data_IF_206794425324
#
_entry.id   IF_206794425324
#
_cell.length_a   1.000
_cell.length_b   1.000
_cell.length_c   1.000
_cell.angle_alpha   90.00
_cell.angle_beta   90.00
_cell.angle_gamma   90.00
#
_symmetry.space_group_name_H-M   'P 1'
#
loop_
_entity.id
_entity.type
_entity.pdbx_description
1 polymer ?
#
# COMPACT_ATOMS: atom_id res chain seq x y z
N UNK A 1 0.96 6.41 -28.17
CA UNK A 1 0.40 7.70 -26.90
C UNK A 1 1.57 6.59 -26.03
N UNK A 2 2.58 7.17 -25.41
CA UNK A 2 3.32 6.88 -24.28
C UNK A 2 2.31 6.39 -23.02
N UNK A 3 2.38 5.97 -22.38
CA UNK A 3 1.77 5.47 -20.90
C UNK A 3 2.68 5.87 -19.40
N UNK A 4 2.06 6.30 -18.83
CA UNK A 4 2.60 7.22 -17.57
C UNK A 4 3.06 6.75 -16.66
N UNK A 5 4.03 6.44 -16.50
CA UNK A 5 4.89 6.11 -15.35
C UNK A 5 4.07 6.38 -14.19
N UNK A 6 4.16 5.94 -12.77
CA UNK A 6 4.09 6.00 -11.56
C UNK A 6 4.28 7.31 -10.61
N UNK A 7 5.47 7.55 -11.46
CA UNK A 7 6.41 8.87 -11.22
C UNK A 7 5.77 10.26 -11.78
N UNK A 8 5.19 9.95 -12.77
CA UNK A 8 4.84 11.19 -13.55
C UNK A 8 2.77 11.07 -13.41
N UNK A 9 2.58 10.18 -12.67
CA UNK A 9 0.55 10.02 -12.28
C UNK A 9 0.21 10.83 -10.89
N UNK A 10 -0.44 11.66 -11.67
CA UNK A 10 -1.10 12.69 -10.62
C UNK A 10 -2.77 11.93 -10.02
N UNK A 11 -3.22 11.33 -10.68
CA UNK A 11 -4.82 10.94 -10.83
C UNK A 11 -4.61 9.47 -11.21
N UNK A 12 -5.72 8.82 -10.62
CA UNK A 12 -5.62 7.34 -10.65
C UNK A 12 -7.09 7.16 -10.25
N UNK A 13 -7.54 6.21 -10.94
CA UNK A 13 -8.66 5.32 -10.49
C UNK A 13 -8.10 4.09 -10.09
N UNK A 14 -9.30 3.28 -8.65
CA UNK A 14 -9.29 1.92 -8.72
C UNK A 14 -10.74 1.22 -8.57
N UNK A 15 -10.53 0.27 -9.39
CA UNK A 15 -11.75 -0.79 -9.44
C UNK A 15 -11.62 -2.14 -8.72
N UNK A 16 -12.45 -2.47 -7.85
CA UNK A 16 -12.33 -3.98 -6.67
C UNK A 16 -13.78 -4.40 -6.94
N UNK A 17 -12.80 -6.14 -7.17
CA UNK A 17 -14.00 -7.33 -7.73
C UNK A 17 -14.01 -8.02 -6.47
N UNK A 18 -12.93 -8.64 -5.73
CA UNK A 18 -12.70 -9.63 -4.73
C UNK A 18 -13.59 -11.11 -5.60
N UNK A 19 -13.59 -11.47 -6.47
CA UNK A 19 -13.82 -12.94 -6.69
C UNK A 19 -13.83 -13.65 -5.99
N UNK A 20 -14.29 -14.35 -5.19
CA UNK A 20 -14.96 -15.77 -4.52
C UNK A 20 -14.42 -16.66 -5.81
N UNK A 21 -13.60 -17.91 -4.99
CA UNK A 21 -13.81 -19.00 -6.08
C UNK A 21 -15.55 -19.68 -6.58
N UNK A 22 -16.50 -19.68 -5.87
CA UNK A 22 -17.80 -19.56 -6.27
C UNK A 22 -18.45 -18.41 -6.75
N UNK A 23 -17.84 -17.49 -7.05
CA UNK A 23 -18.22 -16.48 -8.68
C UNK A 23 -18.55 -16.64 -9.87
N UNK A 24 -19.68 -16.72 -10.19
CA UNK A 24 -19.77 -16.88 -11.25
C UNK A 24 -20.60 -15.59 -12.19
N UNK A 25 -20.91 -15.78 -13.64
CA UNK A 25 -20.92 -14.63 -14.37
C UNK A 25 -19.99 -13.65 -14.72
N UNK A 26 -18.68 -14.00 -14.55
CA UNK A 26 -17.70 -12.40 -14.46
C UNK A 26 -17.75 -12.67 -15.94
N UNK A 27 -17.68 -11.50 -16.35
CA UNK A 27 -18.09 -10.93 -17.83
C UNK A 27 -19.37 -10.78 -18.39
N UNK A 28 -20.37 -11.04 -17.67
CA UNK A 28 -21.61 -11.36 -18.62
C UNK A 28 -22.25 -9.84 -18.81
N UNK A 29 -21.48 -8.71 -17.73
CA UNK A 29 -22.21 -7.13 -18.40
C UNK A 29 -20.43 -6.74 -18.97
N UNK A 30 -20.30 -6.98 -19.46
CA UNK A 30 -18.99 -6.58 -19.98
C UNK A 30 -19.84 -5.54 -21.26
N UNK A 31 -19.05 -4.19 -20.82
CA UNK A 31 -19.51 -3.34 -21.92
C UNK A 31 -18.34 -1.87 -21.79
N UNK A 32 -17.40 -2.83 -22.66
CA UNK A 32 -16.56 -1.88 -23.37
C UNK A 32 -16.96 -0.42 -23.64
N UNK A 33 -17.56 0.09 -24.40
CA UNK A 33 -18.40 1.67 -24.54
C UNK A 33 -18.57 1.97 -23.40
N UNK A 34 -18.76 1.53 -22.12
CA UNK A 34 -19.08 2.21 -21.09
C UNK A 34 -18.10 2.30 -20.30
N UNK A 35 -17.22 1.36 -20.21
CA UNK A 35 -15.34 1.54 -19.84
C UNK A 35 -14.57 2.59 -20.45
N UNK A 36 -14.31 2.62 -22.10
CA UNK A 36 -14.39 3.74 -22.77
C UNK A 36 -14.28 5.09 -22.61
N UNK A 37 -16.08 5.31 -22.35
CA UNK A 37 -16.91 6.55 -21.83
C UNK A 37 -16.35 7.01 -20.76
N UNK A 38 -16.19 5.84 -19.90
CA UNK A 38 -15.64 6.48 -18.32
C UNK A 38 -13.80 7.36 -18.71
N UNK A 39 -13.35 6.41 -19.14
CA UNK A 39 -11.70 6.83 -19.17
C UNK A 39 -11.79 8.66 -20.07
N UNK A 40 -12.72 8.59 -20.64
CA UNK A 40 -12.48 9.61 -21.95
C UNK A 40 -13.17 10.93 -21.12
N UNK A 41 -14.05 10.62 -20.09
CA UNK A 41 -14.49 11.49 -19.21
C UNK A 41 -13.27 11.81 -18.09
N UNK A 42 -13.08 11.35 -17.52
CA UNK A 42 -12.26 11.21 -16.25
C UNK A 42 -10.74 11.51 -16.84
N UNK A 43 -10.38 10.73 -18.04
CA UNK A 43 -8.91 10.83 -17.96
C UNK A 43 -7.95 10.59 -17.26
N UNK A 44 -7.93 9.46 -16.12
CA UNK A 44 -6.88 9.41 -15.35
C UNK A 44 -5.56 9.31 -15.63
N UNK A 45 -4.85 9.03 -15.38
CA UNK A 45 -3.25 8.81 -15.57
C UNK A 45 -2.47 7.36 -15.62
N UNK A 46 -3.58 6.74 -14.73
CA UNK A 46 -3.51 4.80 -14.33
C UNK A 46 -5.12 4.97 -13.99
N UNK A 47 -5.12 3.38 -14.06
CA UNK A 47 -6.47 2.63 -13.65
C UNK A 47 -5.48 1.40 -13.05
N UNK A 48 -6.35 1.16 -12.20
CA UNK A 48 -5.98 0.35 -11.11
C UNK A 48 -7.22 -0.85 -11.25
N UNK A 49 -6.87 -2.39 -11.78
CA UNK A 49 -8.09 -3.07 -11.60
C UNK A 49 -7.99 -4.53 -10.81
N UNK A 50 -9.29 -5.12 -10.40
CA UNK A 50 -9.28 -6.12 -9.91
C UNK A 50 -8.25 -7.37 -11.07
N UNK A 51 -7.63 -7.99 -10.10
CA UNK A 51 -7.17 -9.19 -11.03
C UNK A 51 -7.15 -10.40 -9.60
N UNK A 52 -6.98 -10.36 -8.45
CA UNK A 52 -6.85 -11.34 -7.65
C UNK A 52 -7.26 -10.81 -6.04
N UNK A 53 -8.30 -10.72 -5.20
CA UNK A 53 -8.69 -10.67 -4.15
C UNK A 53 -7.93 -11.40 -3.35
N UNK A 54 -8.20 -11.34 -1.59
CA UNK A 54 -7.79 -12.32 -0.40
C UNK A 54 -8.51 -13.31 -0.69
N UNK A 55 -10.09 -13.99 -1.50
CA UNK A 55 -10.38 -15.36 -1.59
C UNK A 55 -9.27 -15.89 -2.20
N UNK A 56 -8.35 -15.38 -3.05
CA UNK A 56 -7.83 -16.01 -3.70
C UNK A 56 -7.45 -16.88 -5.17
N UNK A 57 -8.96 -16.84 -5.74
CA UNK A 57 -9.45 -16.39 -7.27
C UNK A 57 -9.87 -15.29 -8.18
N UNK A 58 -8.80 -15.59 -8.94
CA UNK A 58 -8.40 -15.07 -10.21
C UNK A 58 -9.70 -14.44 -10.58
N UNK A 59 -10.09 -12.92 -11.25
CA UNK A 59 -11.41 -12.86 -11.46
C UNK A 59 -10.91 -12.68 -13.15
N UNK A 60 -10.27 -12.70 -13.91
CA UNK A 60 -10.07 -13.21 -15.54
C UNK A 60 -9.40 -14.51 -15.65
N UNK A 61 -9.44 -15.02 -16.92
CA UNK A 61 -8.85 -16.36 -17.51
C UNK A 61 -7.33 -16.59 -17.03
N UNK A 62 -6.84 -16.95 -16.24
CA UNK A 62 -5.38 -17.33 -15.93
C UNK A 62 -5.29 -18.83 -15.94
N UNK A 63 -3.76 -18.90 -17.03
CA UNK A 63 -3.07 -19.58 -16.96
C UNK A 63 -2.26 -20.66 -15.44
N UNK A 64 -2.23 -19.58 -14.29
CA UNK A 64 -1.32 -19.82 -13.38
C UNK A 64 -2.26 -19.30 -12.17
N UNK A 65 -2.57 -20.32 -11.38
CA UNK A 65 -3.53 -21.11 -10.36
C UNK A 65 -4.75 -21.11 -10.09
N UNK A 66 -5.75 -20.22 -9.95
CA UNK A 66 -7.13 -20.49 -9.64
C UNK A 66 -7.77 -19.49 -9.84
N UNK A 67 -8.77 -19.63 -11.32
CA UNK A 67 -9.86 -18.80 -11.82
C UNK A 67 -10.85 -18.73 -10.63
N UNK A 68 -12.19 -17.72 -10.43
CA UNK A 68 -13.14 -17.83 -10.27
C UNK A 68 -14.09 -19.06 -11.03
N UNK A 69 -15.43 -20.16 -10.80
CA UNK A 69 -15.66 -20.74 -10.95
C UNK A 69 -16.42 -20.42 -12.43
N UNK A 70 -16.88 -19.66 -12.91
CA UNK A 70 -17.20 -19.07 -14.38
C UNK A 70 -17.23 -17.54 -14.53
N UNK A 71 -16.05 -17.79 -15.74
CA UNK A 71 -15.63 -16.59 -16.24
C UNK A 71 -16.51 -16.42 -17.74
N UNK A 72 -17.06 -15.66 -18.23
CA UNK A 72 -17.77 -15.74 -19.39
C UNK A 72 -17.06 -14.78 -20.46
N UNK A 73 -15.98 -13.99 -20.16
CA UNK A 73 -15.16 -13.07 -20.64
C UNK A 73 -14.34 -12.36 -19.88
N UNK A 74 -13.31 -12.48 -20.52
CA UNK A 74 -11.85 -11.63 -20.56
C UNK A 74 -11.81 -10.75 -20.17
N UNK A 75 -12.33 -9.49 -19.17
CA UNK A 75 -12.40 -8.27 -18.43
C UNK A 75 -11.16 -7.89 -18.33
N UNK A 76 -9.88 -8.35 -17.56
CA UNK A 76 -8.74 -7.62 -17.58
C UNK A 76 -8.43 -7.34 -19.13
N UNK A 77 -8.46 -8.68 -20.45
CA UNK A 77 -8.20 -7.99 -21.37
C UNK A 77 -9.17 -6.55 -21.87
N UNK A 78 -10.18 -6.56 -21.70
CA UNK A 78 -11.31 -5.43 -22.15
C UNK A 78 -10.70 -4.34 -21.60
N UNK A 79 -9.93 -4.40 -20.52
CA UNK A 79 -9.70 -3.27 -19.51
C UNK A 79 -8.64 -2.44 -20.21
N UNK A 80 -7.26 -3.69 -20.33
CA UNK A 80 -6.80 -3.29 -21.32
C UNK A 80 -6.44 -2.76 -22.80
N UNK A 81 -7.38 -3.26 -23.46
CA UNK A 81 -7.87 -2.87 -24.74
C UNK A 81 -8.01 -1.59 -24.75
N UNK A 82 -9.45 -1.00 -23.92
CA UNK A 82 -9.56 -0.01 -23.75
C UNK A 82 -8.60 1.52 -22.91
N UNK A 83 -8.18 0.87 -22.01
CA UNK A 83 -7.16 1.58 -21.72
C UNK A 83 -5.42 2.00 -22.54
N UNK A 84 -5.42 0.61 -23.20
CA UNK A 84 -4.35 1.03 -24.82
C UNK A 84 -4.20 1.99 -25.78
N UNK A 85 -5.64 1.85 -26.18
CA UNK A 85 -6.45 2.98 -26.99
C UNK A 85 -6.26 4.55 -26.26
N UNK A 86 -6.05 4.63 -25.40
CA UNK A 86 -5.84 6.16 -24.57
C UNK A 86 -5.08 6.48 -24.03
N UNK A 87 -3.79 5.67 -24.14
CA UNK A 87 -2.72 6.13 -23.35
C UNK A 87 -2.68 6.12 -22.05
N UNK A 88 -3.42 5.08 -21.42
CA UNK A 88 -3.62 4.68 -20.28
C UNK A 88 -3.28 4.01 -19.48
N UNK A 89 -2.34 3.90 -18.55
CA UNK A 89 -1.22 3.31 -17.73
C UNK A 89 -2.63 2.27 -16.86
N UNK A 90 -1.75 0.71 -16.70
CA UNK A 90 -3.03 -0.03 -15.98
C UNK A 90 -2.36 -0.86 -15.55
N UNK A 91 -2.89 -0.91 -14.05
CA UNK A 91 -1.80 -2.11 -12.78
C UNK A 91 -2.96 -2.83 -12.30
N UNK A 92 -2.42 -4.02 -11.96
CA UNK A 92 -3.03 -5.22 -11.01
C UNK A 92 -3.77 -4.78 -9.43
N UNK A 93 -4.46 -5.15 -9.47
CA UNK A 93 -4.92 -4.86 -7.83
C UNK A 93 -4.78 -6.35 -7.79
N UNK A 94 -3.95 -7.04 -6.52
CA UNK A 94 -3.58 -8.56 -6.18
C UNK A 94 -3.01 -8.64 -5.47
N UNK A 95 -3.72 -9.56 -4.91
CA UNK A 95 -3.48 -9.95 -3.13
C UNK A 95 -1.98 -10.62 -3.07
N UNK A 96 -1.58 -10.81 -2.47
CA UNK A 96 -0.62 -10.83 -1.88
C UNK A 96 -0.34 -12.36 -0.73
N UNK A 97 0.31 -11.59 0.25
CA UNK A 97 0.56 -12.26 1.42
C UNK A 97 -0.71 -13.39 2.08
N UNK A 98 -1.75 -12.40 1.93
CA UNK A 98 -3.61 -13.14 2.53
C UNK A 98 -3.52 -13.81 0.95
N UNK A 99 -3.84 -15.31 1.21
CA UNK A 99 -4.28 -15.76 -0.17
C UNK A 99 -5.10 -17.17 0.26
N UNK A 100 -6.17 -16.51 0.61
CA UNK A 100 -7.07 -18.03 0.93
C UNK A 100 -7.37 -19.49 0.22
N UNK A 101 -6.98 -19.70 -1.37
CA UNK A 101 -7.56 -19.89 -2.33
C UNK A 101 -5.45 -21.12 -2.43
N UNK A 102 -4.55 -20.59 -2.37
CA UNK A 102 -3.49 -20.65 -2.40
C UNK A 102 -3.20 -21.80 -0.96
N UNK A 103 -3.90 -21.68 0.12
CA UNK A 103 -3.64 -22.73 1.03
C UNK A 103 -4.36 -23.14 1.27
N UNK A 104 -6.03 -23.27 0.55
CA UNK A 104 -6.63 -24.60 0.64
C UNK A 104 -6.40 -25.41 -0.57
N UNK A 105 -5.11 -24.95 -1.56
CA UNK A 105 -5.13 -25.90 -2.25
C UNK A 105 -3.51 -26.44 -2.17
N UNK A 106 -2.72 -25.61 -1.07
CA UNK A 106 -1.28 -26.08 -0.70
C UNK A 106 -1.42 -25.37 1.27
N UNK A 107 -2.18 -26.81 1.61
CA UNK A 107 -1.76 -26.46 3.06
C UNK A 107 -0.44 -25.63 3.99
N UNK A 108 0.78 -26.82 3.15
CA UNK A 108 1.48 -26.36 3.67
C UNK A 108 2.51 -25.32 3.64
N UNK A 109 1.61 -24.14 2.68
CA UNK A 109 2.46 -23.05 2.27
C UNK A 109 2.40 -22.41 3.37
N UNK A 110 0.42 -22.19 4.57
CA UNK A 110 0.33 -21.70 5.31
C UNK A 110 1.33 -21.26 6.37
N UNK A 111 1.37 -19.91 6.72
CA UNK A 111 2.27 -18.92 8.34
C UNK A 111 1.39 -20.46 9.23
N UNK A 112 2.24 -20.43 10.29
CA UNK A 112 2.16 -21.04 11.61
C UNK A 112 2.11 -20.05 12.73
N UNK A 113 0.89 -20.44 13.83
CA UNK A 113 1.02 -19.36 14.96
C UNK A 113 2.01 -20.35 15.89
N UNK A 114 2.33 -19.22 17.03
CA UNK A 114 2.79 -19.93 18.08
C UNK A 114 2.17 -20.97 18.48
N UNK A 115 1.11 -21.37 18.36
CA UNK A 115 0.67 -22.67 19.06
C UNK A 115 0.73 -23.72 18.29
N UNK A 116 1.07 -23.71 17.13
CA UNK A 116 1.40 -24.92 15.72
C UNK A 116 0.00 -24.37 14.85
N UNK A 117 -1.06 -23.94 15.01
CA UNK A 117 -2.22 -23.69 14.23
C UNK A 117 -1.69 -23.52 13.00
N UNK A 118 -2.22 -23.95 11.91
CA UNK A 118 -1.89 -22.98 10.32
C UNK A 118 -2.74 -22.54 10.21
N UNK A 119 -2.64 -21.19 9.73
CA UNK A 119 -3.56 -19.86 9.17
C UNK A 119 -4.18 -20.50 8.24
N UNK A 120 -5.88 -19.87 7.62
CA UNK A 120 -6.61 -20.42 6.71
C UNK A 120 -6.50 -19.26 5.64
N UNK A 121 -5.57 -18.10 6.06
CA UNK A 121 -5.52 -16.60 5.15
C UNK A 121 -4.75 -16.30 4.69
N UNK A 122 -3.07 -16.60 5.83
CA UNK A 122 -1.59 -15.92 5.72
C UNK A 122 -1.22 -16.76 5.26
N UNK A 123 -0.58 -16.71 3.96
CA UNK A 123 0.94 -17.64 3.22
C UNK A 123 1.78 -17.42 4.08
N UNK A 124 2.93 -18.28 4.33
CA UNK A 124 4.25 -18.13 4.96
C UNK A 124 5.21 -17.42 3.84
N UNK A 125 5.80 -16.20 4.10
CA UNK A 125 6.65 -15.76 3.52
C UNK A 125 7.90 -16.17 3.58
N UNK A 126 8.34 -17.79 4.18
CA UNK A 126 9.69 -18.66 4.02
C UNK A 126 9.05 -19.60 3.50
N UNK A 127 7.99 -19.96 2.78
CA UNK A 127 7.53 -21.21 1.91
C UNK A 127 7.51 -20.53 0.46
N UNK A 128 7.55 -21.48 -0.45
CA UNK A 128 7.40 -21.43 -1.91
C UNK A 128 6.50 -20.70 -2.55
N UNK A 129 5.30 -19.73 -1.79
CA UNK A 129 3.90 -19.12 -2.47
C UNK A 129 4.63 -17.99 -4.09
N UNK A 130 5.65 -17.51 -3.34
CA UNK A 130 6.35 -16.87 -4.55
C UNK A 130 6.57 -17.44 -5.62
N UNK A 131 7.99 -18.36 -5.46
CA UNK A 131 8.16 -19.29 -6.56
C UNK A 131 7.18 -19.75 -7.10
N UNK A 132 6.17 -20.38 -6.72
CA UNK A 132 5.40 -21.68 -7.29
C UNK A 132 3.65 -20.58 -8.07
N UNK A 133 3.48 -19.36 -7.11
CA UNK A 133 1.93 -19.27 -7.71
C UNK A 133 2.50 -17.61 -7.80
N UNK A 134 2.76 -16.63 -6.76
CA UNK A 134 2.54 -15.25 -7.10
C UNK A 134 3.49 -14.43 -7.95
N UNK A 135 4.59 -14.61 -7.90
CA UNK A 135 6.05 -14.80 -8.90
C UNK A 135 5.43 -15.13 -10.53
N UNK A 136 4.80 -16.06 -10.83
CA UNK A 136 4.45 -16.68 -12.35
C UNK A 136 3.29 -15.83 -12.16
N UNK A 137 2.01 -15.71 -11.89
CA UNK A 137 1.15 -14.54 -11.81
C UNK A 137 1.17 -12.93 -12.21
N UNK A 138 2.49 -12.64 -11.63
CA UNK A 138 2.47 -11.28 -11.83
C UNK A 138 3.68 -11.42 -12.99
N UNK A 139 4.33 -12.68 -13.89
CA UNK A 139 4.91 -12.40 -14.87
C UNK A 139 4.26 -12.75 -15.93
N UNK A 140 2.67 -13.55 -15.52
CA UNK A 140 1.58 -14.02 -16.69
C UNK A 140 0.81 -12.26 -17.05
N UNK A 141 0.18 -11.83 -16.21
CA UNK A 141 -0.18 -10.36 -16.29
C UNK A 141 0.65 -9.03 -16.78
N UNK A 142 2.11 -9.28 -16.34
CA UNK A 142 3.36 -8.84 -17.43
C UNK A 142 3.46 -8.71 -18.88
N UNK A 143 3.51 -10.01 -18.91
CA UNK A 143 3.79 -10.48 -20.46
C UNK A 143 2.91 -10.87 -21.01
N UNK A 144 1.50 -11.36 -20.84
CA UNK A 144 0.71 -12.21 -21.84
C UNK A 144 -0.48 -11.04 -21.97
N UNK A 145 -0.27 -10.24 -20.81
CA UNK A 145 -1.83 -9.46 -20.97
C UNK A 145 -1.15 -7.45 -20.84
N UNK A 146 0.11 -7.31 -21.00
CA UNK A 146 0.76 -5.93 -21.32
C UNK A 146 0.21 -5.13 -20.15
N UNK A 147 0.30 -5.28 -18.72
CA UNK A 147 -0.19 -4.73 -17.82
C UNK A 147 1.16 -3.71 -17.59
N UNK A 148 0.95 -2.56 -16.76
CA UNK A 148 2.25 -1.71 -16.86
C UNK A 148 2.77 -1.66 -15.35
N UNK A 149 2.43 -2.45 -14.35
CA UNK A 149 2.54 -2.40 -13.00
C UNK A 149 1.51 -3.35 -12.32
N UNK A 150 1.38 -3.55 -11.10
CA UNK A 150 0.85 -4.18 -10.03
C UNK A 150 0.87 -3.02 -8.74
N UNK A 151 -0.08 -3.50 -7.94
CA UNK A 151 -0.36 -3.04 -6.69
C UNK A 151 -0.91 -4.02 -5.63
N UNK A 152 0.25 -4.79 -4.89
CA UNK A 152 0.02 -6.17 -4.06
C UNK A 152 -0.51 -5.52 -2.95
N UNK A 153 -1.93 -6.25 -2.27
CA UNK A 153 -2.98 -5.54 -1.65
C UNK A 153 -2.17 -7.07 -0.31
N UNK A 154 -2.76 -7.03 0.61
CA UNK A 154 -2.80 -8.35 2.18
C UNK A 154 -1.57 -8.80 2.11
N UNK A 155 -0.51 -7.55 2.04
CA UNK A 155 1.19 -7.50 1.75
C UNK A 155 1.29 -7.45 3.51
N UNK A 156 1.89 -6.49 3.51
CA UNK A 156 2.85 -6.21 5.48
C UNK A 156 1.46 -5.70 6.43
N UNK A 157 0.65 -5.50 6.04
CA UNK A 157 -0.46 -5.29 7.17
C UNK A 157 -1.02 -7.03 7.55
N UNK A 158 -0.53 -8.12 6.75
CA UNK A 158 -1.38 -9.27 7.22
C UNK A 158 -0.40 -10.59 6.96
N UNK A 159 1.16 -10.09 7.52
CA UNK A 159 2.20 -11.00 7.90
C UNK A 159 1.80 -11.03 9.24
N UNK A 160 2.51 -12.26 9.74
CA UNK A 160 2.20 -12.86 11.42
C UNK A 160 3.62 -13.07 11.91
N UNK A 161 3.62 -13.49 13.26
CA UNK A 161 4.95 -14.44 13.27
C UNK A 161 4.85 -15.83 12.67
N UNK A 162 5.72 -16.32 12.18
CA UNK A 162 5.46 -17.44 11.43
C UNK A 162 6.58 -18.93 12.71
N UNK A 163 5.81 -19.85 12.52
CA UNK A 163 6.24 -20.79 12.98
C UNK A 163 6.05 -22.26 11.79
N UNK A 164 6.22 -22.10 10.77
CA UNK A 164 5.82 -23.08 9.82
C UNK A 164 6.91 -23.74 9.61
N UNK A 165 7.23 -24.69 9.19
CA UNK A 165 8.27 -25.63 9.34
C UNK A 165 9.40 -24.79 8.06
N UNK A 166 8.94 -24.14 6.92
CA UNK A 166 9.86 -23.13 6.30
C UNK A 166 10.17 -22.47 7.18
N UNK A 167 9.79 -21.51 7.76
CA UNK A 167 10.07 -20.40 9.17
C UNK A 167 11.01 -20.96 9.97
N UNK A 168 10.70 -22.03 10.75
CA UNK A 168 11.91 -22.55 11.70
C UNK A 168 13.09 -23.10 10.83
N UNK A 169 13.14 -23.86 10.02
CA UNK A 169 13.91 -24.42 8.99
C UNK A 169 14.76 -22.90 8.33
N UNK A 170 14.31 -22.01 8.20
CA UNK A 170 15.20 -20.75 8.10
C UNK A 170 15.64 -20.16 8.96
N UNK A 171 15.17 -19.96 10.23
CA UNK A 171 15.86 -19.43 11.83
C UNK A 171 16.50 -20.18 12.35
N UNK A 172 16.26 -21.39 11.85
CA UNK A 172 17.93 -22.61 12.56
C UNK A 172 18.99 -22.48 11.57
N UNK A 173 18.94 -22.34 10.48
CA UNK A 173 19.83 -21.98 9.50
C UNK A 173 20.45 -20.80 9.43
N UNK A 174 19.86 -19.87 10.03
CA UNK A 174 20.43 -17.98 10.37
C UNK A 174 21.21 -18.09 11.97
N UNK A 175 20.56 -19.06 12.45
CA UNK A 175 20.81 -18.37 14.32
C UNK A 175 21.34 -20.04 14.75
N UNK A 176 21.24 -21.39 14.19
CA UNK A 176 21.56 -22.14 14.86
C UNK A 176 20.51 -22.43 16.12
N UNK A 177 19.35 -21.58 16.40
CA UNK A 177 18.55 -22.48 17.63
C UNK A 177 17.14 -22.33 16.83
N UNK A 178 16.16 -22.77 18.03
CA UNK A 178 14.66 -22.93 17.24
C UNK A 178 14.33 -21.59 17.62
N UNK A 179 12.95 -21.04 17.33
CA UNK A 179 12.34 -19.89 17.28
C UNK A 179 11.76 -19.81 18.40
N UNK A 180 11.99 -18.93 19.58
CA UNK A 180 11.58 -18.33 20.69
C UNK A 180 10.10 -18.32 20.76
N UNK A 181 9.53 -18.94 21.55
CA UNK A 181 8.13 -18.39 22.20
C UNK A 181 7.86 -16.81 22.78
N UNK A 182 6.76 -16.37 22.26
CA UNK A 182 6.54 -14.68 22.84
C UNK A 182 6.72 -14.83 24.58
N UNK A 183 7.30 -15.57 25.42
CA UNK A 183 7.17 -15.26 26.92
C UNK A 183 8.87 -15.57 26.76
N UNK A 184 9.21 -16.25 25.82
CA UNK A 184 11.16 -16.55 26.16
C UNK A 184 11.79 -15.19 25.35
N UNK A 185 13.20 -15.56 25.75
CA UNK A 185 14.15 -14.86 25.61
C UNK A 185 14.38 -14.35 24.13
N UNK A 186 14.60 -13.39 23.23
CA UNK A 186 15.42 -13.76 22.19
C UNK A 186 14.00 -13.50 21.39
N UNK A 187 12.97 -13.11 21.73
CA UNK A 187 11.39 -12.74 20.90
C UNK A 187 11.27 -11.84 19.90
N UNK A 188 12.12 -10.66 20.22
CA UNK A 188 11.90 -9.19 19.70
C UNK A 188 12.96 -9.39 18.43
N UNK A 189 13.80 -10.33 18.59
CA UNK A 189 14.95 -11.03 17.43
C UNK A 189 14.25 -11.94 16.58
N UNK A 190 13.44 -12.32 16.93
CA UNK A 190 12.33 -13.48 16.00
C UNK A 190 11.45 -12.40 15.37
N UNK A 191 10.88 -11.59 15.81
CA UNK A 191 9.84 -10.73 15.27
C UNK A 191 10.92 -10.21 14.27
N UNK A 192 11.82 -9.54 14.31
CA UNK A 192 12.63 -9.21 13.16
C UNK A 192 13.20 -9.82 12.23
N UNK A 193 13.62 -11.21 12.75
CA UNK A 193 13.51 -12.34 11.74
C UNK A 193 12.66 -11.94 10.63
N UNK A 194 10.96 -12.39 10.90
CA UNK A 194 10.09 -12.40 10.52
C UNK A 194 9.90 -11.10 9.73
N UNK A 195 9.99 -9.76 10.09
CA UNK A 195 9.88 -8.70 9.42
C UNK A 195 11.01 -9.18 7.93
N UNK A 196 12.34 -9.03 8.19
CA UNK A 196 13.01 -9.29 7.45
C UNK A 196 12.54 -10.22 6.35
N UNK A 197 11.92 -11.54 6.91
CA UNK A 197 11.23 -12.83 6.26
C UNK A 197 10.54 -11.56 5.34
N UNK A 198 9.76 -10.98 5.78
CA UNK A 198 8.44 -10.46 4.17
C UNK A 198 9.40 -9.44 3.55
N UNK A 199 10.40 -8.80 3.95
CA UNK A 199 11.40 -7.83 3.24
C UNK A 199 11.77 -8.88 2.30
N UNK A 200 12.36 -9.71 2.04
CA UNK A 200 12.50 -10.70 1.51
C UNK A 200 12.03 -11.31 0.52
N UNK A 201 10.43 -11.73 0.62
CA UNK A 201 9.49 -12.00 0.35
C UNK A 201 9.13 -10.57 -1.31
N UNK A 202 9.15 -9.47 -0.53
CA UNK A 202 8.64 -8.62 -1.31
C UNK A 202 9.61 -8.43 -2.62
N UNK A 203 11.19 -8.00 -2.27
CA UNK A 203 12.40 -8.55 -3.06
C UNK A 203 12.08 -9.54 -4.38
N UNK A 204 12.34 -11.08 -3.78
CA UNK A 204 11.28 -11.84 -4.53
C UNK A 204 10.75 -11.53 -5.55
N UNK A 205 9.66 -11.40 -5.31
CA UNK A 205 8.73 -11.43 -6.45
C UNK A 205 9.26 -10.26 -7.26
N UNK A 206 8.97 -9.31 -6.85
CA UNK A 206 10.16 -8.02 -7.68
C UNK A 206 11.43 -8.62 -8.58
N UNK A 207 11.96 -9.45 -8.05
CA UNK A 207 12.88 -10.24 -9.01
C UNK A 207 13.00 -10.88 -9.85
N UNK A 208 11.65 -11.37 -9.54
CA UNK A 208 10.71 -12.08 -11.01
C UNK A 208 10.13 -11.86 -11.72
N UNK A 209 9.44 -11.00 -11.95
CA UNK A 209 8.54 -10.57 -12.92
C UNK A 209 9.57 -8.88 -13.22
N UNK A 210 10.52 -8.70 -12.69
CA UNK A 210 11.62 -7.40 -13.52
C UNK A 210 12.15 -7.96 -14.80
N UNK A 211 12.61 -9.69 -14.17
CA UNK A 211 13.55 -10.45 -14.97
C UNK A 211 12.95 -10.88 -16.22
N UNK A 212 11.65 -10.89 -16.46
CA UNK A 212 10.64 -11.21 -17.60
C UNK A 212 10.09 -9.48 -18.25
N UNK A 213 9.81 -8.27 -17.62
CA UNK A 213 9.24 -6.92 -17.69
C UNK A 213 9.56 -6.28 -16.86
N UNK A 214 11.31 -6.04 -17.10
CA UNK A 214 12.34 -5.01 -16.61
C UNK A 214 11.37 -3.55 -16.13
N UNK A 215 10.26 -3.08 -17.40
CA UNK A 215 9.85 -1.87 -17.09
C UNK A 215 8.36 -1.90 -15.69
N UNK A 216 7.97 -3.41 -15.75
CA UNK A 216 6.78 -3.44 -14.96
C UNK A 216 7.07 -3.04 -13.56
N UNK A 217 5.72 -1.92 -13.33
CA UNK A 217 6.22 -1.10 -11.71
C UNK A 217 5.25 -1.43 -10.37
N UNK A 218 6.22 -1.75 -9.65
CA UNK A 218 5.49 -2.96 -7.99
C UNK A 218 5.27 -1.57 -6.57
N UNK A 219 3.87 -2.03 -6.02
CA UNK A 219 3.88 -1.22 -4.89
C UNK A 219 3.51 -2.21 -4.21
N UNK A 220 3.82 -2.73 -2.76
CA UNK A 220 3.43 -3.31 -1.83
C UNK A 220 2.84 -2.15 -1.05
N UNK A 221 1.34 -2.73 -0.47
CA UNK A 221 0.80 -1.60 -0.01
C UNK A 221 0.70 -1.85 1.15
N UNK A 222 1.11 -0.46 1.56
CA UNK A 222 1.26 0.42 2.79
C UNK A 222 2.92 -0.01 3.54
N UNK A 223 3.77 -0.78 2.14
CA UNK A 223 4.86 -1.11 3.18
C UNK A 223 5.87 0.52 2.63
N UNK A 224 6.70 0.73 3.71
CA UNK A 224 7.06 2.44 4.23
C UNK A 224 6.21 3.26 4.33
N UNK A 225 5.35 2.70 4.79
CA UNK A 225 4.42 4.25 5.61
C UNK A 225 4.51 4.11 7.02
N UNK A 226 2.87 4.81 7.80
CA UNK A 226 2.73 4.61 8.79
C UNK A 226 2.67 2.70 9.48
N UNK A 227 2.53 2.04 8.96
CA UNK A 227 2.75 0.76 8.92
C UNK A 227 3.68 0.29 9.41
N UNK A 228 4.81 0.59 8.08
CA UNK A 228 6.60 0.15 8.40
C UNK A 228 7.44 1.48 8.57
N UNK A 229 7.50 2.10 9.54
CA UNK A 229 7.78 3.46 9.42
C UNK A 229 9.60 3.39 9.10
N UNK A 230 9.95 2.88 7.94
CA UNK A 230 11.49 2.82 7.83
C UNK A 230 12.02 3.30 6.22
N UNK A 231 12.99 2.78 6.50
CA UNK A 231 14.12 3.64 5.58
C UNK A 231 13.39 2.63 3.95
N UNK A 232 13.48 3.09 2.93
CA UNK A 232 13.15 2.59 1.08
C UNK A 232 14.60 1.74 1.71
N UNK A 233 14.12 0.48 1.50
CA UNK A 233 15.58 -0.65 0.86
C UNK A 233 15.08 -1.71 -0.35
N UNK A 234 13.99 -1.50 -0.01
CA UNK A 234 13.42 -2.25 -1.38
C UNK A 234 12.98 -1.57 -2.98
N UNK A 235 13.49 -2.36 -3.84
CA UNK A 235 13.51 -1.66 -5.20
C UNK A 235 12.04 -1.16 -5.46
N UNK A 236 10.59 -1.56 -4.49
CA UNK A 236 9.50 -0.74 -5.00
C UNK A 236 9.57 0.39 -5.92
N UNK A 237 8.96 0.54 -7.14
CA UNK A 237 8.72 1.73 -8.05
C UNK A 237 8.39 2.65 -7.69
N UNK A 238 6.86 2.39 -6.43
CA UNK A 238 6.36 3.66 -5.84
C UNK A 238 5.02 2.91 -4.69
N UNK A 239 5.20 3.95 -3.70
CA UNK A 239 4.49 3.57 -2.32
C UNK A 239 3.07 4.23 -2.50
N UNK A 240 2.34 3.05 -2.05
CA UNK A 240 0.57 3.28 -1.91
C UNK A 240 0.08 2.83 -1.15
N UNK A 241 -0.88 3.66 -0.41
CA UNK A 241 -1.92 3.25 0.79
C UNK A 241 -3.52 3.17 0.89
N UNK A 242 -4.21 2.77 1.06
CA UNK A 242 -6.02 3.11 0.81
C UNK A 242 -6.17 3.19 2.35
N UNK A 243 -6.76 4.30 2.60
CA UNK A 243 -7.03 4.77 3.95
C UNK A 243 -8.09 4.75 4.66
N UNK A 244 -8.85 4.25 5.81
CA UNK A 244 -10.46 4.37 6.34
C UNK A 244 -11.27 5.32 5.75
N UNK A 245 -12.61 4.75 5.15
CA UNK A 245 -13.41 5.14 4.66
C UNK A 245 -14.54 5.93 5.42
N UNK A 246 -14.62 5.70 7.25
CA UNK A 246 -14.78 6.51 7.80
C UNK A 246 -14.47 7.71 8.72
N UNK A 247 -12.90 8.09 8.81
CA UNK A 247 -12.37 8.50 9.11
C UNK A 247 -11.33 9.57 7.89
N UNK A 248 -11.64 9.38 6.49
CA UNK A 248 -10.90 9.59 5.40
C UNK A 248 -10.45 10.97 5.79
N UNK A 249 -10.43 12.03 5.88
CA UNK A 249 -9.92 13.16 5.60
C UNK A 249 -8.32 13.06 6.58
N UNK A 250 -8.81 13.09 8.79
CA UNK A 250 -7.81 12.60 9.07
C UNK A 250 -6.79 11.67 8.69
N UNK A 251 -7.03 10.33 8.44
CA UNK A 251 -6.05 9.29 7.86
C UNK A 251 -5.34 9.49 6.72
N UNK A 252 -6.25 10.50 5.75
CA UNK A 252 -5.24 10.96 4.47
C UNK A 252 -4.64 12.16 5.02
N UNK A 253 -4.58 12.53 6.05
CA UNK A 253 -3.76 13.78 6.34
C UNK A 253 -2.69 13.48 6.85
N UNK A 254 -2.58 12.03 7.85
CA UNK A 254 -1.53 11.43 8.66
C UNK A 254 -0.75 10.97 7.93
N UNK A 255 -1.35 10.15 7.04
CA UNK A 255 -0.31 8.83 5.96
C UNK A 255 0.15 10.38 4.76
N UNK A 256 -0.03 10.91 4.39
CA UNK A 256 0.06 12.05 3.25
C UNK A 256 1.38 12.15 4.01
N UNK A 257 1.30 12.86 5.50
CA UNK A 257 2.68 13.38 5.80
C UNK A 257 3.73 12.33 6.55
N UNK A 258 2.94 10.85 6.54
CA UNK A 258 4.22 10.11 6.36
C UNK A 258 5.08 9.29 4.99
N UNK A 259 4.29 9.79 3.78
CA UNK A 259 4.78 9.68 2.45
C UNK A 259 5.96 10.50 2.19
N UNK A 260 5.70 12.00 2.41
CA UNK A 260 5.64 12.78 1.21
C UNK A 260 7.38 13.04 1.65
N UNK A 261 8.10 12.43 2.55
CA UNK A 261 9.53 12.12 2.54
C UNK A 261 10.10 11.03 2.46
N UNK A 262 9.54 10.19 2.06
CA UNK A 262 10.34 8.76 2.13
C UNK A 262 10.95 8.43 0.28
N UNK A 263 11.09 9.84 -0.38
CA UNK A 263 12.15 9.79 -1.78
C UNK A 263 11.88 8.89 -3.05
N UNK A 264 10.43 8.31 -2.70
CA UNK A 264 9.63 7.48 -3.84
C UNK A 264 8.41 8.00 -4.10
N UNK A 265 8.07 8.21 -5.75
CA UNK A 265 6.93 8.38 -6.15
C UNK A 265 5.37 7.59 -5.41
N UNK A 266 4.68 9.02 -4.56
CA UNK A 266 3.43 7.81 -3.62
C UNK A 266 2.41 8.27 -4.46
N UNK A 267 1.33 7.57 -3.76
CA UNK A 267 -0.11 7.83 -3.88
C UNK A 267 -0.83 7.63 -2.33
N UNK A 268 -1.60 8.32 -2.58
CA UNK A 268 -3.11 7.75 -1.48
C UNK A 268 -4.46 7.23 -2.34
N UNK A 269 -5.04 6.24 -1.77
CA UNK A 269 -6.35 5.55 -2.45
C UNK A 269 -8.13 6.38 -0.96
N UNK A 270 -8.22 6.88 -1.76
CA UNK A 270 -9.45 7.42 -0.86
C UNK A 270 -10.73 5.87 -1.53
N UNK A 271 -11.48 5.82 -0.25
CA UNK A 271 -12.63 4.97 -0.82
C UNK A 271 -13.83 5.91 -1.45
N UNK A 272 -14.32 5.34 -2.53
CA UNK A 272 -15.58 6.06 -2.93
C UNK A 272 -16.46 6.09 -2.19
N UNK A 273 -16.41 5.11 -1.16
CA UNK A 273 -17.97 5.05 -0.32
C UNK A 273 -17.60 5.04 1.45
N UNK A 274 -18.38 5.52 2.15
CA UNK A 274 -18.43 4.96 3.42
C UNK A 274 -18.97 3.60 3.92
N UNK A 275 -18.58 2.94 4.94
CA UNK A 275 -19.69 1.86 5.52
C UNK A 275 -20.09 2.48 6.35
N UNK A 276 -21.44 2.80 6.42
CA UNK A 276 -22.72 2.48 7.89
C UNK A 276 -23.60 1.82 7.97
N UNK A 277 -23.63 1.69 9.23
CA UNK A 277 -24.21 0.18 9.64
C UNK A 277 -23.94 -0.81 8.94
N UNK A 278 -22.95 -1.08 8.39
CA UNK A 278 -22.85 -2.47 7.63
C UNK A 278 -22.68 -1.91 6.19
N UNK A 279 -23.78 -0.99 5.39
CA UNK A 279 -23.42 -0.69 4.49
C UNK A 279 -22.85 0.47 3.47
N UNK A 280 -22.63 0.37 2.29
CA UNK A 280 -21.60 0.48 1.80
C UNK A 280 -22.97 2.20 1.07
N UNK A 281 -22.27 2.72 1.54
CA UNK A 281 -22.94 4.65 1.08
C UNK A 281 -21.97 5.32 0.09
N UNK A 282 -22.07 5.72 -0.49
CA UNK A 282 -21.60 6.35 -1.93
C UNK A 282 -21.08 7.80 -1.31
N UNK A 283 -19.52 7.94 -1.36
CA UNK A 283 -19.20 9.43 -0.83
C UNK A 283 -19.79 10.64 -1.77
N UNK A 284 -20.26 12.10 -1.50
CA UNK A 284 -20.54 12.77 -2.37
C UNK A 284 -19.30 13.80 -2.82
N UNK A 285 -19.35 14.39 -4.21
CA UNK A 285 -18.23 15.04 -4.66
C UNK A 285 -17.72 15.87 -3.65
N UNK A 286 -18.31 16.47 -2.74
CA UNK A 286 -17.49 17.64 -1.74
C UNK A 286 -16.79 16.67 -1.00
N UNK A 287 -17.11 15.47 -0.48
CA UNK A 287 -16.34 14.68 0.59
C UNK A 287 -15.00 14.24 -0.41
N UNK A 288 -15.16 13.85 -1.47
CA UNK A 288 -14.16 13.10 -2.31
C UNK A 288 -13.69 14.48 -2.71
N UNK A 289 -13.47 15.71 -3.08
CA UNK A 289 -12.85 16.79 -3.21
C UNK A 289 -11.95 17.45 -2.08
N UNK A 290 -12.81 16.68 -0.74
CA UNK A 290 -11.84 17.30 0.53
C UNK A 290 -11.01 16.43 0.65
N UNK A 291 -10.66 15.13 0.66
CA UNK A 291 -9.92 14.14 0.87
C UNK A 291 -8.80 14.00 -0.52
N UNK A 292 -9.10 14.36 -1.83
CA UNK A 292 -7.96 14.67 -2.59
C UNK A 292 -7.55 15.88 -2.21
N UNK A 293 -7.95 16.71 -1.81
CA UNK A 293 -7.53 18.24 -1.65
C UNK A 293 -6.08 18.04 -0.63
N UNK A 294 -6.59 17.32 0.52
CA UNK A 294 -5.31 16.48 1.78
C UNK A 294 -4.05 16.19 1.19
N UNK A 295 -4.41 15.33 -0.04
CA UNK A 295 -3.69 14.36 -0.55
C UNK A 295 -2.28 14.97 -1.33
N UNK A 296 -3.00 15.66 -2.38
CA UNK A 296 -2.53 16.42 -3.42
C UNK A 296 -1.71 17.68 -3.10
N UNK A 297 -2.18 18.13 -1.97
CA UNK A 297 -1.36 19.47 -1.19
C UNK A 297 -0.36 19.08 -1.00
N UNK A 298 -0.13 17.98 -0.01
CA UNK A 298 0.85 17.46 0.16
C UNK A 298 2.02 16.74 -1.00
N UNK A 299 1.87 17.11 -2.11
CA UNK A 299 2.92 16.89 -3.22
C UNK A 299 2.55 15.34 -3.72
N UNK A 300 1.44 14.17 -3.19
CA UNK A 300 1.49 12.69 -4.04
C UNK A 300 0.57 12.58 -4.59
N UNK A 301 0.46 11.92 -5.33
CA UNK A 301 -0.92 11.31 -6.33
C UNK A 301 -1.89 10.71 -5.69
N UNK A 302 -3.20 11.66 -6.03
CA UNK A 302 -4.54 10.73 -5.54
C UNK A 302 -5.42 9.90 -6.50
N UNK A 303 -5.71 9.05 -5.70
CA UNK A 303 -6.91 7.66 -6.50
C UNK A 303 -7.90 7.60 -5.66
N UNK A 304 -8.69 6.87 -5.74
CA UNK A 304 -10.12 6.75 -5.84
C UNK A 304 -10.48 5.24 -6.18
N UNK A 305 -11.02 4.42 -5.12
CA UNK A 305 -11.57 3.29 -5.46
C UNK A 305 -13.32 3.30 -6.02
N UNK A 306 -13.52 2.49 -6.54
CA UNK A 306 -14.86 2.56 -6.84
C UNK A 306 -15.05 0.59 -7.02
N UNK A 307 -16.18 0.47 -6.11
CA UNK A 307 -16.89 -1.28 -6.60
C UNK A 307 -17.00 -1.46 -8.12
N UNK A 308 -16.40 -2.38 -8.44
CA UNK A 308 -16.66 -3.21 -9.80
C UNK A 308 -17.82 -3.78 -9.50
N UNK A 309 -18.43 -3.75 -10.71
CA UNK A 309 -19.70 -4.74 -11.13
C UNK A 309 -19.47 -5.78 -11.77
N UNK A 310 -19.61 -6.73 -11.64
CA UNK A 310 -20.05 -8.18 -13.05
C UNK A 310 -19.45 -7.77 -14.23
N UNK A 311 -18.12 -7.22 -14.63
CA UNK A 311 -18.19 -6.75 -15.90
C UNK A 311 -18.10 -5.82 -16.05
N UNK A 312 -18.37 -4.44 -15.32
CA UNK A 312 -18.52 -3.16 -15.73
C UNK A 312 -18.95 -2.41 -14.78
N UNK A 313 -18.72 -1.02 -14.80
CA UNK A 313 -18.69 0.22 -14.28
C UNK A 313 -19.97 0.90 -13.58
N UNK A 314 -20.32 1.52 -12.74
CA UNK A 314 -21.21 2.35 -12.61
C UNK A 314 -21.37 3.14 -12.97
N UNK A 315 -22.07 3.26 -14.31
CA UNK A 315 -22.17 4.48 -15.55
C UNK A 315 -22.96 5.50 -14.69
N UNK A 316 -24.15 5.42 -14.06
CA UNK A 316 -24.38 6.78 -13.21
C UNK A 316 -23.42 7.72 -12.39
N UNK A 317 -22.84 6.96 -12.19
CA UNK A 317 -21.02 7.58 -11.06
C UNK A 317 -20.00 8.46 -12.36
N UNK A 318 -19.91 8.18 -13.25
CA UNK A 318 -19.14 8.59 -14.25
C UNK A 318 -19.32 10.65 -14.22
N UNK A 319 -20.50 11.03 -14.46
CA UNK A 319 -20.19 12.41 -14.11
C UNK A 319 -19.75 13.14 -12.97
N UNK A 320 -19.65 12.01 -11.86
CA UNK A 320 -19.33 12.83 -10.42
C UNK A 320 -17.42 12.62 -10.41
N UNK A 321 -17.21 11.35 -10.72
CA UNK A 321 -16.00 10.87 -11.27
C UNK A 321 -14.98 11.80 -12.35
N UNK A 322 -15.92 12.78 -13.38
CA UNK A 322 -15.60 13.70 -14.17
C UNK A 322 -15.01 15.16 -13.58
N UNK A 323 -16.21 15.55 -12.82
CA UNK A 323 -16.17 16.54 -11.68
C UNK A 323 -14.62 16.12 -10.75
N UNK A 324 -15.01 15.27 -10.17
CA UNK A 324 -13.54 15.16 -8.98
C UNK A 324 -12.06 15.29 -9.67
N UNK A 325 -12.04 14.55 -11.04
CA UNK A 325 -10.95 14.75 -11.88
C UNK A 325 -10.55 16.14 -12.16
N UNK A 326 -11.76 16.83 -12.60
CA UNK A 326 -11.42 18.42 -13.01
C UNK A 326 -11.09 19.08 -11.91
N UNK A 327 -11.31 19.13 -10.73
CA UNK A 327 -10.80 19.39 -9.02
C UNK A 327 -9.49 19.21 -9.12
N UNK A 328 -8.54 17.81 -9.31
CA UNK A 328 -8.02 17.79 -8.90
C UNK A 328 -6.63 18.21 -10.35
N UNK A 329 -7.24 18.47 -11.42
CA UNK A 329 -6.53 18.66 -12.79
C UNK A 329 -6.63 19.95 -12.54
N UNK A 330 -7.47 20.70 -12.10
CA UNK A 330 -7.19 22.61 -11.78
C UNK A 330 -5.62 22.48 -11.06
N UNK A 331 -5.13 21.58 -10.19
CA UNK A 331 -4.36 21.65 -9.17
C UNK A 331 -3.35 20.86 -9.13
N UNK A 332 -2.82 20.61 -10.45
CA UNK A 332 -1.99 19.52 -11.00
C UNK A 332 -0.61 20.12 -10.84
N UNK A 333 -0.45 21.86 -11.55
CA UNK A 333 1.07 22.10 -12.01
C UNK A 333 1.23 22.88 -10.70
N UNK A 334 0.24 23.19 -9.47
CA UNK A 334 1.18 23.44 -8.44
C UNK A 334 1.38 22.39 -7.18
N UNK A 335 0.03 21.21 -7.36
CA UNK A 335 0.19 20.39 -6.39
C UNK A 335 0.77 19.03 -6.55
N UNK A 336 1.28 19.05 -8.03
CA UNK A 336 1.65 17.17 -8.17
C UNK A 336 3.80 17.54 -7.63
N UNK A 337 4.16 16.84 -6.79
CA UNK A 337 5.54 16.64 -6.30
C UNK A 337 6.26 18.07 -6.05
N UNK A 338 5.06 18.90 -5.22
CA UNK A 338 4.88 19.68 -4.08
C UNK A 338 5.97 19.50 -2.89
N UNK A 339 6.64 20.05 -2.19
CA UNK A 339 7.29 19.74 -0.76
C UNK A 339 7.25 20.77 0.40
N UNK A 340 7.01 20.25 1.46
CA UNK A 340 6.51 20.92 2.83
C UNK A 340 6.99 22.16 2.66
N UNK A 341 6.90 23.20 3.31
CA UNK A 341 7.48 24.02 4.34
C UNK A 341 7.79 23.56 5.69
N UNK A 342 9.64 23.68 5.50
CA UNK A 342 10.02 23.35 7.20
C UNK A 342 9.62 24.36 8.15
N UNK A 343 8.55 23.96 8.83
CA UNK A 343 8.03 25.00 10.05
C UNK A 343 8.27 24.10 11.23
N UNK A 344 7.53 22.99 11.50
CA UNK A 344 7.36 22.13 12.26
C UNK A 344 7.56 20.15 12.24
N UNK A 345 8.95 20.43 12.82
CA UNK A 345 8.97 18.74 12.51
C UNK A 345 8.34 17.98 13.85
N UNK A 346 7.96 16.54 13.03
CA UNK A 346 7.13 15.75 14.18
C UNK A 346 8.28 14.53 14.42
N UNK A 347 8.46 13.88 15.32
CA UNK A 347 9.90 12.68 15.38
C UNK A 347 8.72 11.54 15.39
N UNK A 348 9.26 10.83 14.65
CA UNK A 348 8.22 9.17 14.39
C UNK A 348 9.59 8.37 14.48
N UNK A 349 10.04 7.98 15.84
CA UNK A 349 10.99 7.05 15.57
C UNK A 349 10.39 5.55 15.64
N UNK A 350 11.15 5.09 14.94
CA UNK A 350 11.37 3.70 14.63
C UNK A 350 11.48 2.75 15.62
N UNK A 351 12.39 3.06 16.38
CA UNK A 351 12.91 2.30 17.68
C UNK A 351 11.52 2.35 18.47
N UNK A 352 10.93 3.51 18.75
CA UNK A 352 9.73 3.43 19.55
C UNK A 352 8.33 2.62 19.04
N UNK A 353 8.39 2.83 17.70
CA UNK A 353 7.87 2.26 16.83
C UNK A 353 7.48 0.46 17.26
N UNK A 354 9.00 -0.24 16.77
CA UNK A 354 8.59 -1.88 17.60
C UNK A 354 8.81 -1.70 18.72
N UNK A 355 9.07 -1.16 19.84
CA UNK A 355 8.99 -1.05 21.16
C UNK A 355 8.07 -1.84 21.43
N UNK A 356 7.96 -2.96 22.36
CA UNK A 356 7.29 -4.23 22.55
C UNK A 356 6.58 -4.51 22.14
N UNK A 357 6.38 -4.22 21.05
CA UNK A 357 5.11 -4.90 19.55
C UNK A 357 5.09 -6.07 19.21
N UNK A 358 4.15 -6.63 19.23
CA UNK A 358 4.19 -8.49 18.68
C UNK A 358 3.79 -8.55 17.85
N UNK A 359 2.86 -7.70 17.18
CA UNK A 359 2.64 -7.36 15.44
C UNK A 359 3.90 -7.39 14.49
N UNK A 360 3.87 -7.80 13.71
CA UNK A 360 5.47 -7.65 12.49
C UNK A 360 5.06 -6.90 12.35
N UNK A 361 4.39 -5.76 11.63
CA UNK A 361 4.27 -4.69 11.39
C UNK A 361 2.89 -4.21 12.05
N UNK A 362 2.34 -2.28 11.49
CA UNK A 362 0.97 -2.37 11.93
C UNK A 362 0.49 -0.93 12.75
N UNK A 363 0.32 0.06 11.91
CA UNK A 363 0.14 1.12 13.00
C UNK A 363 -1.15 1.02 13.96
N UNK A 364 -1.67 0.48 14.03
CA UNK A 364 -3.22 -0.35 14.15
C UNK A 364 -2.69 -0.37 16.17
N UNK A 365 -3.21 0.04 17.12
CA UNK A 365 -2.93 0.02 18.51
C UNK A 365 -1.32 0.91 18.67
N UNK A 366 -0.59 1.37 17.83
CA UNK A 366 0.38 1.95 18.40
C UNK A 366 0.38 2.80 18.97
N UNK A 367 1.23 2.80 20.37
CA UNK A 367 0.86 4.25 21.28
C UNK A 367 1.64 5.66 20.43
N UNK A 368 3.31 5.53 19.82
CA UNK A 368 3.73 6.36 19.42
C UNK A 368 3.14 6.86 18.16
N UNK A 369 2.27 5.97 17.31
CA UNK A 369 1.65 6.14 16.47
C UNK A 369 0.65 7.30 16.45
N UNK A 370 -0.32 6.57 17.92
CA UNK A 370 -1.07 7.74 18.15
C UNK A 370 -1.08 8.61 18.68
N UNK A 371 0.41 9.14 19.51
CA UNK A 371 1.16 10.51 19.99
C UNK A 371 1.79 11.46 18.65
N UNK A 372 1.89 10.40 17.71
CA UNK A 372 2.55 11.23 16.48
C UNK A 372 1.20 11.77 15.62
N UNK A 373 0.41 11.61 15.97
CA UNK A 373 -0.60 11.94 14.99
C UNK A 373 -1.88 12.53 15.50
N UNK A 374 -1.51 12.76 17.10
CA UNK A 374 -2.43 13.66 17.81
C UNK A 374 -1.32 15.02 17.75
N UNK A 375 0.09 14.92 17.60
CA UNK A 375 1.32 16.00 17.37
C UNK A 375 0.51 16.92 16.11
N UNK A 376 0.59 15.80 15.08
CA UNK A 376 0.38 16.70 13.34
C UNK A 376 -1.12 17.31 13.60
N UNK A 377 -1.89 16.59 13.95
CA UNK A 377 -3.19 17.48 14.61
C UNK A 377 -2.99 18.31 15.09
N UNK A 378 -2.79 18.81 15.98
CA UNK A 378 -2.56 19.84 17.01
C UNK A 378 -1.74 21.19 16.15
N UNK A 379 -0.60 20.71 15.51
CA UNK A 379 0.40 21.62 14.72
C UNK A 379 -0.22 22.35 12.97
N UNK A 380 -0.86 21.35 12.83
CA UNK A 380 -2.07 21.64 11.35
C UNK A 380 -3.03 22.48 11.83
N UNK A 381 -3.65 22.34 13.00
CA UNK A 381 -4.94 23.03 13.30
C UNK A 381 -4.76 24.42 13.84
N UNK A 382 -3.69 24.77 14.35
CA UNK A 382 -2.58 26.29 14.86
C UNK A 382 -2.31 26.37 13.37
N UNK A 383 -2.71 26.02 11.74
CA UNK A 383 -2.14 26.57 10.69
C UNK A 383 -0.54 26.19 10.25
N UNK A 384 -0.08 25.64 11.36
CA UNK A 384 1.63 24.93 10.76
C UNK A 384 1.56 24.51 10.08
N UNK A 385 2.25 24.24 8.89
CA UNK A 385 3.04 23.29 7.42
C UNK A 385 3.96 22.70 9.02
N UNK A 386 3.41 21.06 9.05
CA UNK A 386 3.88 20.03 9.87
C UNK A 386 4.26 19.35 8.71
N UNK A 387 5.51 18.30 9.04
CA UNK A 387 6.30 17.53 8.25
C UNK A 387 6.69 16.44 9.61
N UNK A 388 6.58 15.31 9.24
CA UNK A 388 6.90 13.87 9.95
C UNK A 388 7.93 13.36 9.52
N UNK A 389 8.99 13.17 10.60
CA UNK A 389 10.64 12.78 10.25
C UNK A 389 10.48 11.50 11.10
N UNK A 390 10.25 10.58 10.18
CA UNK A 390 10.70 9.70 10.79
C UNK A 390 12.52 8.94 10.75
N UNK A 391 12.80 8.29 11.53
CA UNK A 391 14.07 8.48 12.13
C UNK A 391 15.72 8.65 10.85
N UNK A 392 15.30 7.50 9.96
CA UNK A 392 16.31 8.10 8.99
C UNK A 392 15.85 9.51 8.14
N UNK A 393 14.83 10.23 8.10
CA UNK A 393 15.01 11.20 7.74
C UNK A 393 15.25 12.34 8.35
N UNK A 394 15.08 12.39 10.15
CA UNK A 394 15.69 12.99 10.35
C UNK A 394 17.02 12.60 10.43
N UNK A 395 18.10 11.77 10.29
CA UNK A 395 19.09 11.48 10.16
C UNK A 395 20.38 11.51 9.13
N UNK A 396 18.85 11.78 8.50
CA UNK A 396 19.48 12.14 6.65
C UNK A 396 19.58 13.67 6.62
N UNK A 397 18.95 14.92 7.70
CA UNK A 397 19.28 16.39 7.29
C UNK A 397 20.53 16.96 8.18
N UNK A 398 20.86 17.25 6.87
CA UNK A 398 22.26 18.39 7.77
C UNK A 398 21.85 19.28 9.03
N UNK A 399 22.62 19.69 9.68
CA UNK A 399 22.16 20.59 10.87
C UNK A 399 21.49 21.90 10.47
N UNK A 400 22.01 22.39 9.37
CA UNK A 400 21.72 23.58 8.72
C UNK A 400 20.32 23.16 7.93
N UNK A 401 20.11 22.06 7.47
CA UNK A 401 18.17 22.11 7.35
C UNK A 401 17.37 21.15 8.60
N UNK A 402 18.29 21.16 9.62
CA UNK A 402 17.47 20.71 10.67
C UNK A 402 17.01 21.96 11.60
N UNK A 403 17.71 22.93 11.34
CA UNK A 403 17.49 24.57 11.64
C UNK A 403 16.67 25.09 11.16
N UNK A 404 16.15 24.69 10.01
CA UNK A 404 14.93 25.32 9.40
C UNK A 404 14.09 25.12 9.72
N UNK A 405 13.48 24.04 10.48
CA UNK A 405 12.77 23.79 12.16
C UNK A 405 12.34 24.62 12.69
N UNK A 406 11.32 25.76 13.10
CA UNK A 406 11.14 26.15 14.25
C UNK A 406 10.98 25.72 15.53
N UNK A 407 10.44 24.40 15.16
CA UNK A 407 9.81 23.48 16.37
C UNK A 407 9.88 22.04 16.23
N UNK A 408 10.93 21.52 16.78
CA UNK A 408 10.49 19.73 16.93
C UNK A 408 10.04 19.25 18.11
N UNK A 409 8.51 18.74 17.72
CA UNK A 409 7.74 17.90 18.55
C UNK A 409 8.68 16.52 18.77
N UNK A 410 8.72 16.18 19.75
CA UNK A 410 9.29 14.57 20.29
C UNK A 410 7.92 14.26 20.81
N UNK A 411 7.22 13.26 20.25
CA UNK A 411 5.98 12.39 21.06
C UNK A 411 6.22 11.66 22.05
N UNK A 412 5.62 11.60 22.97
CA UNK A 412 5.22 10.42 24.04
C UNK A 412 6.40 9.14 23.76
N UNK A 413 7.40 8.92 23.98
CA UNK A 413 8.21 7.67 23.34
C UNK A 413 8.62 7.18 24.58
N UNK A 414 8.66 5.58 24.42
CA UNK A 414 9.63 4.83 25.55
C UNK A 414 10.76 4.15 25.33
N UNK A 415 11.10 4.19 23.85
CA UNK A 415 12.42 4.12 23.23
C UNK A 415 12.67 4.87 22.30
N UNK A 416 14.00 5.25 21.93
CA UNK A 416 14.70 5.98 21.03
C UNK A 416 15.84 5.57 20.03
N UNK A 417 16.22 5.60 19.21
CA UNK A 417 17.91 5.53 18.57
C UNK A 417 18.77 6.40 19.04
N UNK A 418 19.66 6.24 19.43
CA UNK A 418 20.78 6.67 20.41
C UNK A 418 21.32 7.84 19.43
N UNK A 419 21.22 7.98 17.74
CA UNK A 419 22.07 8.67 17.03
C UNK A 419 20.60 9.59 16.83
N UNK A 420 19.38 9.19 16.89
CA UNK A 420 18.44 10.19 16.89
C UNK A 420 17.68 11.33 17.71
N UNK A 421 18.58 10.65 19.36
CA UNK A 421 18.54 11.13 20.59
C UNK A 421 19.74 12.37 20.64
N UNK A 422 20.97 11.82 19.91
CA UNK A 422 22.22 12.86 19.96
C UNK A 422 21.51 14.01 18.88
N UNK A 423 21.00 13.75 18.12
CA UNK A 423 20.77 14.56 16.35
C UNK A 423 19.53 15.69 16.85
N UNK A 424 18.62 15.51 18.13
CA UNK A 424 17.54 16.17 19.26
C UNK A 424 18.46 16.95 19.77
N UNK A 425 19.50 16.14 20.92
CA UNK A 425 20.06 17.19 21.86
C UNK A 425 20.98 18.39 21.37
N UNK A 426 21.39 17.97 19.79
CA UNK A 426 22.33 19.04 19.37
C UNK A 426 21.33 19.94 18.44
N UNK A 427 20.31 19.93 17.82
CA UNK A 427 19.06 21.34 17.44
C UNK A 427 18.75 21.89 19.20
N UNK A 428 18.69 21.18 19.66
CA UNK A 428 18.27 22.49 21.35
C UNK A 428 19.34 22.69 21.56
N UNK A 429 20.81 22.37 21.77
CA UNK A 429 21.53 23.34 21.89
C UNK A 429 22.62 24.20 21.12
N UNK A 430 21.73 24.22 19.87
CA UNK A 430 21.99 24.94 18.59
C UNK A 430 20.63 26.35 18.57
N UNK A 431 19.73 25.98 19.91
CA UNK A 431 18.59 26.97 19.97
C UNK A 431 17.46 27.12 19.45
N UNK A 432 17.32 25.36 18.73
CA UNK A 432 16.08 24.98 18.16
C UNK A 432 14.91 24.85 19.46
#
# INVERSE_FOLDING_TARGET
>A
MDRKKRSESFLGMHFDFHAGKDQTGIGENCAPEVIGRMLDAVRPDYVQCDTKGHNGATSYPTKVGYQAKEIVADILKMWREETAKRGISLYAHHSGVWDNLAIEHNPSWAAVNEKGEPSKEKTSVFGPYVEKLLGPQLVEMATEYDLDGVWIDGDCWAVMPDYSEHAQNAYYAKTGKKPPKSNEEGYDDFLDFCRQGFRDYVARYISIVKEKAPSFEVASNWMYTSFAPEEVTLPLDFISGDYSPQNSVNTARFEAACLVRQGKPWDLMAWGFNIQHGYHCIKTLPQLCQEAAVVIAQGGGFQFYNAQKVGTVQEWAIPIWEKLAAFCREREDICHRAKPHAQVGIVYSTKAFYHNKKNLFTAYGCPVTGAVRGSLFAAQENQYSAEILMSHHLLSLTDDELARFGMLILPNVAAIEDEVKAKLLTYAQNGG
#
